data_IF_216165532859
#
_entry.id   IF_216165532859
#
_cell.length_a   1.000
_cell.length_b   1.000
_cell.length_c   1.000
_cell.angle_alpha   90.00
_cell.angle_beta   90.00
_cell.angle_gamma   90.00
#
_symmetry.space_group_name_H-M   'P 1'
#
loop_
_entity.id
_entity.type
_entity.pdbx_description
1 polymer ?
#
# COMPACT_ATOMS: atom_id res chain seq x y z
N UNK A 1 -2.05 20.09 6.25
CA UNK A 1 -2.24 20.04 4.72
C UNK A 1 -3.00 19.08 4.11
N UNK A 2 -4.12 19.46 4.04
CA UNK A 2 -5.34 18.15 3.46
C UNK A 2 -5.56 18.35 2.46
N UNK A 3 -5.27 17.06 1.90
CA UNK A 3 -5.48 16.00 0.70
C UNK A 3 -6.45 16.42 0.20
N UNK A 4 -6.47 17.24 -1.33
CA UNK A 4 -7.64 17.22 -1.64
C UNK A 4 -8.58 16.13 -2.89
N UNK A 5 -7.77 15.06 -2.93
CA UNK A 5 -8.06 14.04 -3.66
C UNK A 5 -8.27 12.50 -2.88
N UNK A 6 -8.93 11.71 -3.21
CA UNK A 6 -8.54 10.40 -2.87
C UNK A 6 -7.29 9.56 -2.67
N UNK A 7 -6.63 10.30 -4.08
CA UNK A 7 -5.49 9.52 -4.47
C UNK A 7 -4.23 10.19 -3.85
N UNK A 8 -4.24 11.57 -3.67
CA UNK A 8 -3.46 12.31 -3.20
C UNK A 8 -3.39 11.66 -1.23
N UNK A 9 -3.76 11.17 -1.07
CA UNK A 9 -4.61 10.10 0.17
C UNK A 9 -3.71 9.50 0.26
N UNK A 10 -3.61 8.54 -0.58
CA UNK A 10 -3.60 7.21 -0.96
C UNK A 10 -1.73 7.44 -1.05
N UNK A 11 -0.84 7.91 -1.59
CA UNK A 11 0.39 8.47 -1.54
C UNK A 11 0.58 9.37 -0.31
N UNK A 12 0.34 10.08 -0.02
CA UNK A 12 0.21 10.44 1.85
C UNK A 12 -0.05 9.13 2.73
N UNK A 13 -0.75 8.44 2.41
CA UNK A 13 -0.60 6.83 3.31
C UNK A 13 0.35 6.54 3.10
N UNK A 14 0.54 6.49 1.69
CA UNK A 14 2.08 5.13 1.57
C UNK A 14 3.08 5.84 1.94
N UNK A 15 3.45 7.39 2.18
CA UNK A 15 4.49 7.43 2.82
C UNK A 15 4.07 7.67 4.92
N UNK A 16 2.94 7.62 4.66
CA UNK A 16 2.83 7.67 6.31
C UNK A 16 2.75 6.10 6.74
N UNK A 17 2.34 5.07 5.85
CA UNK A 17 2.45 3.56 6.35
C UNK A 17 3.72 2.98 5.85
N UNK A 18 4.84 4.14 5.35
CA UNK A 18 6.03 3.17 5.25
C UNK A 18 6.67 2.59 6.74
N UNK A 19 7.22 1.87 6.52
CA UNK A 19 7.84 0.73 7.75
C UNK A 19 9.17 2.13 7.93
N UNK A 20 9.72 2.74 7.30
CA UNK A 20 11.00 3.12 7.25
C UNK A 20 10.82 5.09 8.12
N UNK A 21 11.14 5.18 9.12
CA UNK A 21 10.97 6.54 9.03
C UNK A 21 11.72 7.77 8.07
N UNK A 22 10.46 8.52 7.94
CA UNK A 22 10.69 9.50 7.17
C UNK A 22 10.66 10.90 7.30
N UNK A 23 11.66 12.05 7.36
CA UNK A 23 11.71 13.21 8.31
C UNK A 23 12.08 14.12 6.85
N UNK A 24 11.79 15.38 7.28
CA UNK A 24 12.13 16.38 6.80
C UNK A 24 12.21 17.86 7.53
N UNK A 25 13.75 18.40 7.56
CA UNK A 25 14.29 18.94 9.01
C UNK A 25 14.79 20.22 7.94
N UNK A 26 14.62 21.43 8.71
CA UNK A 26 15.50 22.37 8.24
C UNK A 26 16.66 22.69 8.28
N UNK A 27 17.56 22.75 7.23
CA UNK A 27 19.24 22.61 7.77
C UNK A 27 19.71 23.45 8.71
N UNK A 28 19.62 24.57 8.34
CA UNK A 28 20.19 25.75 9.49
C UNK A 28 19.78 25.56 10.79
N UNK A 29 18.80 25.68 11.40
CA UNK A 29 17.61 25.09 12.14
C UNK A 29 17.78 23.94 12.91
N UNK A 30 17.83 22.81 12.25
CA UNK A 30 17.39 21.52 12.54
C UNK A 30 16.13 21.31 12.57
N UNK A 31 15.28 22.14 12.57
CA UNK A 31 13.68 21.71 13.09
C UNK A 31 13.23 21.21 12.02
N UNK A 32 12.47 20.42 12.54
CA UNK A 32 11.18 19.42 12.00
C UNK A 32 10.81 19.91 11.45
N UNK A 33 10.20 19.88 9.99
CA UNK A 33 8.51 20.09 9.48
C UNK A 33 7.92 19.00 8.85
N UNK A 34 8.40 18.04 9.27
CA UNK A 34 7.80 16.51 9.11
C UNK A 34 8.00 14.96 9.54
N UNK A 35 7.36 14.32 10.21
CA UNK A 35 8.02 13.13 10.58
C UNK A 35 6.43 12.17 10.25
N UNK A 36 7.00 10.90 9.34
CA UNK A 36 5.85 10.09 9.47
C UNK A 36 5.60 9.19 10.82
N UNK A 37 4.54 8.61 10.64
CA UNK A 37 3.75 7.78 11.85
C UNK A 37 5.04 6.57 12.07
N UNK A 38 5.39 5.89 11.02
CA UNK A 38 7.19 4.93 11.87
C UNK A 38 7.80 5.87 12.18
N UNK A 39 8.21 6.96 12.30
CA UNK A 39 9.15 8.21 12.46
C UNK A 39 9.11 8.44 14.12
N UNK A 40 7.69 8.59 14.26
CA UNK A 40 6.95 8.78 15.29
C UNK A 40 6.98 7.54 16.14
N UNK A 41 6.54 6.48 15.79
CA UNK A 41 6.70 5.21 16.66
C UNK A 41 8.02 4.83 17.04
N UNK A 42 8.81 5.02 16.08
CA UNK A 42 10.41 4.40 16.17
C UNK A 42 11.26 5.78 17.27
N UNK A 43 10.38 6.98 17.31
CA UNK A 43 11.30 7.74 18.41
C UNK A 43 10.58 8.24 19.49
N UNK A 44 9.29 7.08 19.55
CA UNK A 44 8.47 7.15 21.09
C UNK A 44 7.54 8.94 20.77
N UNK A 45 7.67 9.58 19.90
CA UNK A 45 6.25 10.34 19.72
C UNK A 45 4.98 10.21 19.36
N UNK A 46 4.32 11.18 20.11
CA UNK A 46 2.78 10.64 19.79
C UNK A 46 1.75 11.61 19.63
N UNK A 47 2.49 12.89 18.57
CA UNK A 47 1.60 13.95 17.72
C UNK A 47 2.42 14.78 17.66
N UNK A 48 1.76 15.57 16.71
CA UNK A 48 2.62 16.45 15.27
C UNK A 48 3.04 18.08 16.53
N UNK A 49 2.41 17.71 17.14
CA UNK A 49 3.36 19.07 17.81
C UNK A 49 4.18 18.83 18.92
N UNK A 50 4.27 17.39 19.39
CA UNK A 50 5.49 16.72 19.64
C UNK A 50 7.01 17.09 18.77
N UNK A 51 6.49 16.62 17.79
CA UNK A 51 7.48 16.40 16.41
C UNK A 51 7.98 17.97 16.29
N UNK A 52 6.77 18.66 16.07
CA UNK A 52 6.61 20.13 15.40
C UNK A 52 8.08 20.95 16.93
N UNK A 53 8.08 20.82 18.26
CA UNK A 53 8.60 20.69 18.98
C UNK A 53 10.51 20.36 18.93
N UNK A 54 10.66 19.62 18.20
CA UNK A 54 11.80 18.73 18.28
C UNK A 54 12.94 19.31 17.31
N UNK A 55 14.05 19.24 17.17
CA UNK A 55 15.15 19.24 15.92
C UNK A 55 15.64 18.10 16.00
N UNK A 56 16.33 17.78 14.80
CA UNK A 56 17.21 16.56 14.64
C UNK A 56 18.46 16.22 14.97
N UNK A 57 19.30 17.36 15.78
CA UNK A 57 19.99 16.64 16.48
C UNK A 57 19.90 15.93 18.03
N UNK A 58 18.45 16.54 18.29
CA UNK A 58 18.36 15.33 19.12
C UNK A 58 17.59 13.94 19.69
N UNK A 59 17.72 13.63 18.61
CA UNK A 59 17.57 12.55 17.70
C UNK A 59 18.61 11.19 17.88
N UNK A 60 19.82 12.00 17.86
CA UNK A 60 21.15 11.48 18.21
C UNK A 60 21.19 10.65 19.61
N UNK A 61 22.34 9.82 19.43
CA UNK A 61 22.98 9.87 20.99
C UNK A 61 23.81 9.86 20.61
N UNK A 62 24.59 9.69 22.01
CA UNK A 62 26.38 10.48 21.71
C UNK A 62 27.35 9.88 20.76
N UNK A 63 27.09 8.51 20.73
CA UNK A 63 27.45 7.82 19.88
C UNK A 63 27.16 7.59 18.29
N UNK A 64 25.75 8.02 18.02
CA UNK A 64 25.18 8.66 16.58
C UNK A 64 25.50 9.98 16.37
N UNK A 65 25.86 10.57 17.04
CA UNK A 65 26.50 12.06 16.63
C UNK A 65 27.90 12.31 16.59
N UNK A 66 28.75 11.14 16.71
CA UNK A 66 29.97 11.04 16.41
C UNK A 66 30.09 11.66 15.01
N UNK A 67 29.31 10.53 13.92
CA UNK A 67 29.14 10.89 12.49
C UNK A 67 28.71 12.33 11.90
N UNK A 68 28.26 13.30 13.02
CA UNK A 68 27.60 14.75 12.71
C UNK A 68 28.42 15.57 11.53
N UNK A 69 29.63 15.39 11.99
CA UNK A 69 31.03 16.35 11.03
C UNK A 69 31.30 15.46 9.91
N UNK A 70 31.31 14.29 9.47
CA UNK A 70 31.32 13.55 8.15
C UNK A 70 30.07 14.02 7.52
N UNK A 71 28.67 13.63 8.41
CA UNK A 71 27.44 14.50 7.86
C UNK A 71 26.92 15.50 6.56
N UNK A 72 27.73 16.79 7.80
CA UNK A 72 27.84 17.88 7.25
C UNK A 72 28.66 17.81 6.12
N UNK A 73 29.68 17.56 6.21
CA UNK A 73 31.13 17.76 5.01
C UNK A 73 30.37 17.14 3.93
N UNK A 74 29.77 15.83 3.91
CA UNK A 74 29.18 15.12 2.86
C UNK A 74 28.19 15.78 2.20
N UNK A 75 26.68 16.32 3.03
CA UNK A 75 25.75 16.96 2.76
C UNK A 75 26.49 18.25 2.30
N UNK A 76 27.43 19.01 2.70
CA UNK A 76 28.21 20.70 2.17
C UNK A 76 28.45 20.33 0.41
N UNK A 77 29.16 19.47 0.21
CA UNK A 77 29.86 19.05 -0.60
C UNK A 77 29.48 17.84 -1.48
N UNK A 78 28.73 16.88 -0.94
CA UNK A 78 27.81 16.01 -1.75
C UNK A 78 26.57 16.14 -1.81
N UNK A 79 26.24 16.90 -0.90
CA UNK A 79 24.66 16.86 -0.50
C UNK A 79 23.76 15.34 -0.42
N UNK A 80 24.32 14.57 0.00
CA UNK A 80 23.72 13.17 0.74
C UNK A 80 24.95 12.42 1.61
N UNK A 81 24.08 12.04 2.44
CA UNK A 81 25.22 11.23 3.42
C UNK A 81 24.08 9.84 3.60
N UNK A 82 25.13 9.01 3.60
CA UNK A 82 24.51 7.29 4.06
C UNK A 82 25.66 6.75 5.03
N UNK A 83 24.98 6.43 5.67
CA UNK A 83 26.05 5.37 7.02
C UNK A 83 25.05 5.14 8.06
N UNK A 84 25.79 4.05 8.84
CA UNK A 84 24.90 3.34 10.09
C UNK A 84 25.25 4.37 11.03
N UNK A 85 23.89 4.48 11.89
CA UNK A 85 24.18 5.51 12.99
C UNK A 85 23.39 5.11 14.33
N UNK A 86 22.73 5.94 15.29
CA UNK A 86 22.26 5.25 16.35
C UNK A 86 21.01 6.57 16.78
N UNK A 87 19.99 6.07 16.99
CA UNK A 87 19.38 7.17 17.51
C UNK A 87 18.43 7.29 18.70
N UNK A 88 18.23 7.84 19.58
CA UNK A 88 17.74 8.24 20.86
C UNK A 88 16.29 7.63 20.97
N UNK A 89 15.39 6.87 21.25
CA UNK A 89 13.74 7.10 21.86
C UNK A 89 13.94 7.67 22.80
N UNK A 90 12.99 8.22 22.68
CA UNK A 90 12.62 9.62 23.24
C UNK A 90 11.78 9.19 25.10
N UNK A 91 10.84 8.32 25.12
CA UNK A 91 10.26 7.64 26.30
C UNK A 91 11.04 6.89 26.78
N UNK A 92 11.86 6.24 26.01
CA UNK A 92 12.85 4.85 27.14
C UNK A 92 13.75 5.31 26.99
N UNK A 93 14.74 6.49 26.31
CA UNK A 93 16.18 6.57 26.27
C UNK A 93 17.24 5.75 25.58
N UNK A 94 16.52 4.39 25.25
CA UNK A 94 16.90 3.48 24.37
C UNK A 94 17.50 3.48 23.01
N UNK A 95 18.83 3.22 22.92
CA UNK A 95 19.00 3.45 21.48
C UNK A 95 18.99 2.53 20.52
N UNK A 96 18.64 3.31 19.87
CA UNK A 96 18.29 2.59 18.32
C UNK A 96 18.90 2.46 17.17
N UNK A 97 19.61 1.12 16.71
CA UNK A 97 20.52 1.80 15.72
C UNK A 97 19.78 1.28 14.35
N UNK A 98 20.23 2.28 13.61
CA UNK A 98 19.93 2.88 12.02
C UNK A 98 20.26 2.82 10.65
N UNK A 99 20.32 2.44 9.93
CA UNK A 99 20.37 2.86 8.65
C UNK A 99 20.00 4.32 8.05
N UNK A 100 20.99 4.81 8.42
CA UNK A 100 20.14 6.61 8.02
C UNK A 100 20.69 7.02 6.60
N UNK A 101 20.37 7.37 5.73
CA UNK A 101 20.06 8.46 4.29
C UNK A 101 19.93 10.01 4.08
N UNK A 102 20.90 10.47 4.48
CA UNK A 102 19.87 12.40 4.50
C UNK A 102 20.48 12.54 2.96
N UNK A 103 19.48 13.67 2.52
CA UNK A 103 19.53 14.13 1.34
C UNK A 103 19.66 15.90 1.76
N UNK A 104 19.88 16.50 1.04
CA UNK A 104 19.60 18.12 0.91
C UNK A 104 18.88 17.95 -0.73
N UNK A 105 17.12 18.48 -0.68
CA UNK A 105 16.29 18.58 -0.94
C UNK A 105 15.92 20.03 -1.31
N UNK A 106 16.30 21.07 -0.51
CA UNK A 106 16.47 22.33 -1.25
C UNK A 106 17.84 23.04 -1.01
N UNK A 107 18.00 24.27 -1.65
CA UNK A 107 19.77 24.87 -1.43
C UNK A 107 18.68 26.17 -1.13
N UNK A 108 19.84 27.06 -0.71
CA UNK A 108 19.51 28.56 -0.44
C UNK A 108 20.09 29.29 -1.47
N UNK A 109 19.84 30.30 -2.00
CA UNK A 109 20.86 31.47 -3.55
C UNK A 109 21.86 31.20 -3.54
N UNK A 110 22.72 30.88 -2.03
CA UNK A 110 24.12 30.75 -1.68
C UNK A 110 24.82 29.66 -1.93
N UNK A 111 23.93 28.67 -2.68
CA UNK A 111 24.03 27.06 -2.69
C UNK A 111 24.52 25.85 -1.23
N UNK A 112 23.64 26.90 -0.29
CA UNK A 112 23.87 26.04 0.91
C UNK A 112 22.36 25.21 1.34
N UNK A 113 22.71 24.06 1.69
CA UNK A 113 21.49 23.40 2.31
C UNK A 113 20.34 23.63 2.52
N UNK A 114 19.21 24.21 3.00
CA UNK A 114 18.19 24.96 3.13
C UNK A 114 17.42 23.88 4.02
N UNK A 115 16.52 23.11 3.47
CA UNK A 115 15.83 21.77 3.72
C UNK A 115 16.80 20.17 3.35
N UNK A 116 17.00 19.28 4.36
CA UNK A 116 17.41 17.81 3.85
C UNK A 116 15.63 16.99 4.15
N UNK A 117 16.21 15.84 3.82
CA UNK A 117 15.39 14.80 3.60
C UNK A 117 16.11 13.78 4.79
N UNK A 118 15.53 13.13 5.64
CA UNK A 118 15.83 11.76 6.35
C UNK A 118 14.96 10.67 6.20
N UNK A 119 15.92 9.33 5.61
CA UNK A 119 14.98 7.98 5.29
C UNK A 119 16.40 7.62 6.30
N UNK A 120 15.35 6.49 7.67
CA UNK A 120 15.55 5.72 8.83
C UNK A 120 15.39 4.23 8.33
N UNK A 121 16.45 3.51 8.30
CA UNK A 121 15.50 1.87 8.85
C UNK A 121 16.19 1.57 9.99
N UNK A 122 14.59 1.10 11.06
CA UNK A 122 15.42 0.27 12.66
C UNK A 122 16.66 -1.25 12.10
N UNK A 123 17.20 -0.95 12.23
CA UNK A 123 18.16 -2.34 12.19
C UNK A 123 17.52 -3.48 12.95
N UNK A 124 17.14 -3.30 14.31
CA UNK A 124 16.85 -4.06 15.68
C UNK A 124 16.23 -5.39 15.54
N UNK A 125 14.99 -5.61 14.43
CA UNK A 125 14.50 -6.37 13.90
C UNK A 125 15.42 -7.09 12.97
N UNK A 126 16.32 -6.89 12.05
CA UNK A 126 17.08 -7.61 11.33
C UNK A 126 18.41 -7.95 12.21
N UNK A 127 19.09 -7.58 13.26
CA UNK A 127 19.78 -8.46 14.49
C UNK A 127 18.76 -9.13 15.64
N UNK A 128 17.56 -9.40 15.48
CA UNK A 128 17.25 -10.08 16.59
C UNK A 128 16.31 -11.42 15.57
N UNK A 129 16.40 -11.33 14.35
CA UNK A 129 15.96 -12.53 13.35
C UNK A 129 17.79 -12.89 13.14
N UNK A 130 18.81 -12.67 12.99
CA UNK A 130 19.96 -12.84 12.48
C UNK A 130 20.80 -13.89 13.77
N UNK A 131 19.85 -13.02 15.04
CA UNK A 131 20.63 -13.40 16.39
C UNK A 131 19.54 -15.17 16.50
N UNK A 132 18.30 -14.97 15.82
CA UNK A 132 17.74 -16.70 16.07
C UNK A 132 18.00 -17.35 15.20
N UNK A 133 18.18 -16.94 14.42
CA UNK A 133 18.75 -17.69 13.22
C UNK A 133 19.89 -18.41 13.23
N UNK A 134 20.80 -17.45 14.40
CA UNK A 134 22.41 -17.86 14.77
C UNK A 134 22.14 -19.17 16.19
N UNK A 135 20.92 -18.95 17.09
CA UNK A 135 20.66 -19.28 18.42
C UNK A 135 20.12 -21.08 17.87
N UNK A 136 19.47 -21.17 16.37
CA UNK A 136 18.44 -22.03 15.63
C UNK A 136 19.46 -22.74 15.21
N UNK A 137 20.43 -22.71 14.41
CA UNK A 137 21.67 -23.31 14.02
C UNK A 137 23.14 -23.01 14.41
N UNK A 138 23.44 -22.61 15.38
CA UNK A 138 24.64 -22.27 16.12
C UNK A 138 24.86 -23.37 17.28
N UNK A 139 24.86 -24.37 17.15
CA UNK A 139 25.82 -25.16 18.53
C UNK A 139 27.16 -25.67 18.36
N UNK A 140 27.74 -24.37 17.86
CA UNK A 140 29.07 -24.60 18.04
C UNK A 140 30.46 -23.44 18.04
N UNK A 141 30.65 -23.52 19.13
CA UNK A 141 32.00 -22.28 19.70
C UNK A 141 32.63 -22.05 18.81
N UNK A 142 33.23 -21.28 17.97
CA UNK A 142 34.20 -20.38 17.94
C UNK A 142 35.17 -19.35 19.02
N UNK A 143 35.83 -18.97 19.36
CA UNK A 143 36.23 -17.51 20.23
C UNK A 143 36.50 -16.85 19.03
N UNK A 144 36.71 -15.45 19.58
CA UNK A 144 36.40 -14.30 18.65
C UNK A 144 37.53 -13.80 19.05
N UNK A 145 38.40 -13.08 18.19
CA UNK A 145 39.67 -12.30 18.29
C UNK A 145 39.10 -11.01 19.86
N UNK A 146 40.15 -10.79 20.38
CA UNK A 146 40.50 -9.38 21.39
C UNK A 146 40.27 -8.01 20.87
N UNK A 147 39.71 -7.43 21.15
CA UNK A 147 39.98 -6.32 20.80
C UNK A 147 40.74 -5.17 21.88
N UNK A 148 41.89 -4.60 21.47
CA UNK A 148 42.85 -4.04 21.87
C UNK A 148 42.07 -2.53 22.22
N UNK A 149 41.90 -2.11 23.39
CA UNK A 149 41.50 -0.54 23.58
C UNK A 149 42.51 0.44 23.17
N UNK A 150 42.33 1.30 22.64
CA UNK A 150 42.95 2.80 22.66
C UNK A 150 43.46 3.09 23.54
N UNK A 151 44.00 4.32 23.85
CA UNK A 151 44.40 5.15 24.63
C UNK A 151 43.61 6.49 24.63
N UNK A 152 43.43 7.19 25.82
CA UNK A 152 42.82 9.10 25.23
C UNK A 152 44.23 9.49 25.18
N UNK A 153 44.06 10.56 24.62
CA UNK A 153 45.42 11.90 24.26
C UNK A 153 44.38 12.77 24.88
N UNK A 154 45.21 13.68 26.11
CA UNK A 154 44.75 14.62 26.69
C UNK A 154 44.85 16.42 25.53
N UNK A 155 43.62 17.01 26.16
CA UNK A 155 43.83 18.66 25.86
C UNK A 155 43.66 19.25 24.71
N UNK A 156 42.75 19.80 24.75
CA UNK A 156 42.95 20.58 23.60
C UNK A 156 41.97 22.09 24.06
N UNK A 157 42.35 23.22 23.81
CA UNK A 157 42.33 24.43 24.27
C UNK A 157 40.53 25.28 24.10
N UNK A 158 39.74 25.93 25.09
CA UNK A 158 38.72 26.83 24.62
C UNK A 158 39.23 27.71 23.61
N UNK A 159 38.36 28.15 22.65
CA UNK A 159 38.68 29.22 21.92
C UNK A 159 37.33 29.93 21.45
N UNK A 160 37.16 31.18 22.32
CA UNK A 160 36.24 31.91 22.22
C UNK A 160 35.27 32.30 21.09
N UNK A 161 34.28 32.09 20.69
CA UNK A 161 33.52 32.82 19.54
C UNK A 161 32.76 34.10 19.78
N UNK A 162 32.96 34.65 18.58
CA UNK A 162 32.46 36.39 18.77
C UNK A 162 30.70 36.23 18.39
N UNK A 163 30.49 37.07 19.44
CA UNK A 163 28.97 37.67 18.78
C UNK A 163 28.44 37.76 17.71
N UNK A 164 27.49 37.31 16.73
CA UNK A 164 26.80 38.19 15.59
C UNK A 164 26.24 39.87 16.04
N UNK A 165 26.14 40.41 15.49
CA UNK A 165 25.08 41.76 15.29
C UNK A 165 24.21 41.63 15.23
N UNK A 166 22.87 42.59 15.46
CA UNK A 166 21.52 42.07 13.96
C UNK A 166 21.41 43.53 13.54
N UNK A 167 20.98 42.67 12.22
CA UNK A 167 20.68 44.08 10.90
C UNK A 167 19.30 43.35 10.56
N UNK A 168 18.67 44.49 10.48
CA UNK A 168 17.61 45.37 9.66
C UNK A 168 16.89 44.13 8.90
N UNK A 169 15.81 45.17 8.82
CA UNK A 169 14.52 44.92 8.09
C UNK A 169 14.19 45.19 6.25
N UNK A 170 13.52 44.12 6.27
CA UNK A 170 12.95 44.50 4.33
C UNK A 170 13.42 44.08 3.47
N UNK A 171 12.64 42.79 3.39
CA UNK A 171 12.84 42.26 1.73
C UNK A 171 11.89 41.62 1.43
N UNK A 172 11.29 41.87 0.21
CA UNK A 172 10.12 40.69 -0.06
C UNK A 172 10.55 39.64 -0.70
N UNK A 173 9.84 38.46 -0.06
CA UNK A 173 9.81 37.24 -0.33
C UNK A 173 9.94 36.66 -2.10
N UNK A 174 11.09 36.85 -2.59
CA UNK A 174 11.03 36.35 -3.77
C UNK A 174 11.55 34.49 -4.15
N UNK A 175 10.26 34.22 -4.38
CA UNK A 175 9.87 32.56 -3.82
C UNK A 175 11.30 32.35 -5.27
N UNK A 176 11.88 31.65 -4.48
CA UNK A 176 13.63 31.17 -4.87
C UNK A 176 13.04 29.82 -5.89
N UNK A 177 13.24 29.55 -6.48
CA UNK A 177 12.95 28.66 -7.77
C UNK A 177 12.95 26.86 -7.29
N UNK A 178 11.75 26.71 -6.87
CA UNK A 178 11.10 25.54 -6.22
C UNK A 178 10.84 24.77 -7.96
N UNK A 179 10.78 23.23 -7.83
CA UNK A 179 10.22 22.63 -8.42
C UNK A 179 8.23 23.18 -8.98
N UNK A 180 8.39 23.52 -9.49
CA UNK A 180 6.71 24.31 -10.80
C UNK A 180 6.26 23.23 -10.52
N UNK A 181 6.01 21.74 -10.27
CA UNK A 181 5.32 20.90 -10.82
C UNK A 181 6.43 19.10 -10.65
N UNK A 182 5.59 18.86 -9.51
CA UNK A 182 5.93 17.18 -9.31
C UNK A 182 4.94 16.13 -9.14
N UNK A 183 4.87 15.14 -9.75
CA UNK A 183 3.87 14.19 -9.46
C UNK A 183 3.77 12.81 -9.44
N UNK A 184 3.16 11.77 -9.14
CA UNK A 184 3.34 10.57 -9.50
C UNK A 184 2.02 10.02 -10.29
N UNK A 185 2.75 9.47 -11.21
CA UNK A 185 1.54 9.14 -12.58
C UNK A 185 1.21 7.44 -12.16
N UNK A 186 0.48 6.82 -12.49
CA UNK A 186 0.15 5.31 -12.27
C UNK A 186 0.13 4.33 -13.49
N UNK A 187 0.83 3.61 -14.22
CA UNK A 187 0.21 3.03 -15.02
C UNK A 187 -0.89 1.54 -15.20
N UNK A 188 -1.67 2.03 -15.38
CA UNK A 188 -3.08 0.73 -15.49
C UNK A 188 -2.83 -0.62 -15.58
N UNK A 189 -1.66 -0.37 -17.17
CA UNK A 189 -1.16 -1.81 -17.71
C UNK A 189 0.08 -0.99 -17.91
N UNK A 190 0.94 -2.44 -18.59
CA UNK A 190 2.33 -2.12 -19.14
C UNK A 190 1.67 -0.98 -20.56
N UNK A 191 2.51 -0.04 -20.63
CA UNK A 191 2.31 0.41 -22.08
C UNK A 191 0.86 1.36 -22.34
N UNK A 192 0.38 1.45 -21.21
CA UNK A 192 -1.26 2.19 -21.07
C UNK A 192 -0.47 3.53 -20.47
N UNK A 193 -2.11 4.77 -20.93
CA UNK A 193 -2.06 5.55 -20.05
C UNK A 193 -1.18 6.16 -18.76
N UNK A 194 -0.34 6.79 -18.62
CA UNK A 194 0.02 7.04 -16.77
C UNK A 194 -1.12 8.00 -16.53
N UNK A 195 -2.01 7.45 -15.78
CA UNK A 195 -2.90 8.28 -14.95
C UNK A 195 -2.11 9.44 -13.59
N UNK A 196 -2.59 10.50 -13.53
CA UNK A 196 -1.66 10.82 -12.36
C UNK A 196 -2.33 10.91 -11.28
N UNK A 197 -1.55 10.20 -9.87
CA UNK A 197 -2.30 9.74 -8.81
C UNK A 197 -2.45 11.14 -8.01
N UNK A 198 -1.35 11.96 -8.10
CA UNK A 198 -0.70 13.00 -6.95
C UNK A 198 0.21 14.08 -7.69
N UNK A 199 -0.30 15.44 -6.93
CA UNK A 199 1.04 16.15 -7.92
C UNK A 199 0.94 17.34 -6.33
N UNK A 200 2.41 18.03 -7.00
CA UNK A 200 2.19 19.26 -5.89
C UNK A 200 2.83 20.30 -7.00
N UNK A 201 2.42 21.65 -6.36
CA UNK A 201 2.66 23.09 -7.54
C UNK A 201 1.43 22.95 -8.63
N UNK A 202 1.94 23.18 -9.69
CA UNK A 202 0.96 23.60 -10.96
C UNK A 202 -0.20 22.19 -11.28
N UNK A 203 -1.27 22.15 -11.30
CA UNK A 203 -2.23 21.15 -11.47
C UNK A 203 -1.51 20.48 -12.96
N UNK A 204 -1.38 18.76 -13.28
CA UNK A 204 -1.07 17.92 -14.31
C UNK A 204 -2.53 18.76 -15.33
N UNK A 205 -2.43 18.94 -16.41
CA UNK A 205 -3.94 19.12 -17.57
C UNK A 205 -3.13 18.93 -18.85
N UNK A 206 -3.48 17.63 -19.27
CA UNK A 206 -4.39 16.90 -18.67
C UNK A 206 -4.12 15.83 -17.29
N UNK A 207 -4.83 15.38 -16.89
CA UNK A 207 -4.66 14.59 -15.65
C UNK A 207 -3.82 13.07 -16.03
N UNK A 208 -3.49 12.72 -17.35
CA UNK A 208 -2.42 11.53 -17.71
C UNK A 208 -1.51 12.23 -18.75
N UNK A 209 -0.47 11.11 -18.87
CA UNK A 209 0.64 11.67 -19.68
C UNK A 209 0.18 10.28 -20.68
N UNK A 210 0.97 10.67 -21.75
CA UNK A 210 0.75 9.69 -23.22
C UNK A 210 1.84 8.69 -23.15
N UNK A 211 1.69 7.53 -23.42
CA UNK A 211 2.42 6.07 -23.10
C UNK A 211 3.86 6.42 -24.27
N UNK A 212 5.15 5.63 -24.08
CA UNK A 212 6.12 5.34 -24.86
C UNK A 212 7.00 6.83 -24.84
N UNK A 213 7.11 7.41 -26.25
CA UNK A 213 7.77 8.38 -26.71
C UNK A 213 6.84 9.58 -27.02
N UNK A 214 5.54 9.36 -26.64
CA UNK A 214 4.86 10.44 -26.48
C UNK A 214 4.88 11.47 -25.36
N UNK A 215 5.25 11.06 -24.62
CA UNK A 215 5.54 11.99 -23.18
C UNK A 215 6.79 11.23 -22.51
N UNK A 216 7.67 12.39 -21.66
CA UNK A 216 8.31 11.80 -20.70
C UNK A 216 8.45 11.15 -19.99
N UNK A 217 7.29 11.70 -18.84
CA UNK A 217 6.91 9.88 -17.93
C UNK A 217 6.71 9.21 -18.61
N UNK A 218 5.83 8.85 -19.85
CA UNK A 218 5.88 7.63 -20.94
C UNK A 218 6.98 6.88 -21.37
N UNK A 219 7.92 7.57 -21.41
CA UNK A 219 9.00 7.00 -22.07
C UNK A 219 10.12 6.61 -20.95
N UNK A 220 9.95 7.41 -19.87
CA UNK A 220 10.87 6.65 -18.33
C UNK A 220 9.51 5.33 -17.80
N UNK A 221 8.52 5.07 -18.10
CA UNK A 221 8.06 4.16 -17.75
C UNK A 221 8.19 2.91 -19.03
N UNK A 222 8.11 3.36 -20.24
CA UNK A 222 8.33 2.39 -21.31
C UNK A 222 9.89 1.76 -21.10
N UNK A 223 11.06 2.88 -20.96
CA UNK A 223 12.26 2.06 -20.72
C UNK A 223 12.53 1.58 -19.23
N UNK A 224 11.85 1.97 -18.81
CA UNK A 224 12.44 1.43 -17.00
C UNK A 224 13.81 2.33 -16.61
N UNK A 225 13.58 3.94 -16.87
CA UNK A 225 15.08 4.57 -16.88
C UNK A 225 14.65 5.47 -16.17
N UNK A 226 15.49 5.97 -15.69
CA UNK A 226 15.57 7.72 -15.05
C UNK A 226 15.83 8.47 -16.54
N UNK A 227 14.94 9.71 -16.57
CA UNK A 227 14.71 10.09 -18.05
C UNK A 227 14.76 11.43 -17.64
N UNK A 228 15.83 12.44 -17.48
CA UNK A 228 16.28 13.77 -17.75
C UNK A 228 16.41 14.43 -18.82
N UNK A 229 15.50 15.24 -18.78
CA UNK A 229 15.67 16.56 -19.98
C UNK A 229 16.01 18.00 -19.40
N UNK A 230 17.04 18.22 -19.31
CA UNK A 230 17.75 19.46 -18.66
C UNK A 230 16.86 20.85 -19.89
N UNK A 231 16.62 20.65 -21.37
CA UNK A 231 16.02 21.89 -21.36
C UNK A 231 15.35 20.54 -22.86
N UNK A 232 14.00 21.46 -22.57
CA UNK A 232 13.19 20.44 -23.84
C UNK A 232 13.53 21.08 -25.48
N UNK A 233 13.86 22.18 -25.43
CA UNK A 233 15.04 22.05 -26.54
C UNK A 233 15.38 21.76 -27.18
N UNK A 234 15.82 20.54 -28.43
CA UNK A 234 16.92 19.33 -28.89
C UNK A 234 16.57 18.41 -27.75
N UNK A 235 15.32 18.00 -27.29
CA UNK A 235 14.87 16.78 -26.96
C UNK A 235 14.25 15.70 -27.87
N UNK A 236 14.90 14.66 -28.40
CA UNK A 236 14.35 13.95 -29.80
C UNK A 236 13.65 12.72 -29.07
N UNK A 237 13.60 12.59 -27.95
CA UNK A 237 13.52 10.85 -27.20
C UNK A 237 12.29 11.06 -27.01
N UNK A 238 11.30 11.59 -26.96
CA UNK A 238 10.06 11.75 -26.47
C UNK A 238 9.31 13.05 -26.92
N UNK A 239 8.17 13.00 -26.98
CA UNK A 239 7.61 14.32 -27.36
C UNK A 239 7.58 15.56 -26.19
N UNK A 240 7.89 16.83 -26.31
CA UNK A 240 8.05 17.51 -25.28
C UNK A 240 6.56 18.60 -25.43
N UNK A 241 5.50 18.02 -26.01
CA UNK A 241 4.01 19.35 -26.33
C UNK A 241 3.68 19.21 -24.86
N UNK A 242 3.56 17.73 -23.92
CA UNK A 242 2.74 18.19 -22.90
C UNK A 242 3.97 19.26 -21.98
N UNK A 243 4.95 19.08 -21.90
CA UNK A 243 5.81 20.17 -21.35
C UNK A 243 5.59 21.42 -21.74
N UNK A 244 5.87 21.64 -23.28
CA UNK A 244 5.34 23.02 -23.57
C UNK A 244 4.16 23.94 -23.55
N UNK A 245 2.52 22.76 -23.71
CA UNK A 245 1.67 23.27 -23.17
C UNK A 245 1.49 24.15 -21.61
N UNK A 246 2.21 23.50 -21.09
CA UNK A 246 2.32 23.63 -19.71
C UNK A 246 3.66 24.55 -18.97
N UNK A 247 4.22 25.30 -20.14
CA UNK A 247 5.42 26.12 -19.82
C UNK A 247 6.77 25.81 -18.81
N UNK A 248 6.54 23.91 -19.44
CA UNK A 248 7.63 23.82 -18.28
C UNK A 248 8.87 23.24 -19.44
N UNK A 249 9.63 23.48 -18.96
CA UNK A 249 11.46 23.59 -19.64
C UNK A 249 12.54 23.06 -19.32
N UNK A 250 12.65 21.85 -18.05
CA UNK A 250 13.23 20.80 -17.94
C UNK A 250 12.45 20.35 -16.98
N UNK A 251 12.89 18.57 -16.75
CA UNK A 251 12.17 17.76 -16.27
C UNK A 251 12.74 16.65 -15.53
N UNK A 252 12.49 15.64 -14.37
CA UNK A 252 12.94 14.56 -14.09
C UNK A 252 12.22 13.76 -14.02
N UNK A 253 12.12 12.38 -14.76
CA UNK A 253 10.96 11.30 -14.58
C UNK A 253 11.76 9.91 -13.98
N UNK A 254 11.44 9.38 -12.86
CA UNK A 254 11.95 8.47 -12.28
C UNK A 254 11.03 6.90 -12.25
N UNK A 255 10.89 6.03 -12.63
CA UNK A 255 10.54 5.15 -12.71
C UNK A 255 10.18 4.36 -11.19
N UNK A 256 8.77 3.96 -11.00
CA UNK A 256 8.48 3.32 -9.74
C UNK A 256 8.06 2.13 -10.07
N UNK A 257 8.81 1.19 -9.24
CA UNK A 257 8.27 -0.49 -8.97
C UNK A 257 9.95 -0.61 -8.80
N UNK A 258 10.42 -2.24 -9.00
CA UNK A 258 11.53 -3.00 -8.74
C UNK A 258 11.34 -4.42 -9.96
N UNK A 259 10.49 -4.93 -9.85
CA UNK A 259 10.42 -6.04 -11.49
C UNK A 259 9.66 -5.71 -12.46
N UNK A 260 8.81 -4.97 -12.26
CA UNK A 260 8.16 -4.02 -13.51
C UNK A 260 7.80 -2.49 -12.74
N UNK A 261 7.68 -1.40 -13.73
CA UNK A 261 6.95 -0.37 -13.92
C UNK A 261 5.41 -0.11 -13.60
N UNK A 262 5.53 0.11 -11.61
CA UNK A 262 4.22 0.50 -11.35
C UNK A 262 3.92 2.03 -12.13
N UNK A 263 4.41 2.92 -11.87
CA UNK A 263 4.42 4.24 -12.48
C UNK A 263 5.97 4.89 -12.62
N UNK A 264 5.55 6.54 -12.61
CA UNK A 264 6.54 7.31 -12.44
C UNK A 264 6.59 8.63 -11.96
N UNK A 265 7.26 8.55 -10.82
CA UNK A 265 7.89 10.01 -10.12
C UNK A 265 8.18 11.08 -11.01
N UNK A 266 7.89 12.11 -11.23
CA UNK A 266 7.89 13.29 -11.87
C UNK A 266 8.29 15.01 -11.39
N UNK A 267 9.11 15.21 -11.75
CA UNK A 267 9.74 16.86 -11.17
C UNK A 267 10.35 17.74 -12.50
N UNK A 268 9.30 18.60 -12.61
CA UNK A 268 9.30 19.19 -13.64
C UNK A 268 9.73 21.43 -13.66
N UNK A 269 10.07 22.06 -14.16
CA UNK A 269 10.86 23.35 -13.66
C UNK A 269 10.38 23.98 -15.08
N UNK A 270 9.95 25.74 -15.09
CA UNK A 270 9.59 26.08 -15.81
C UNK A 270 10.61 27.32 -16.94
N UNK A 271 11.99 26.37 -16.15
CA UNK A 271 13.21 27.07 -16.74
C UNK A 271 13.94 25.98 -17.10
N UNK A 272 14.99 25.81 -18.11
CA UNK A 272 15.71 25.25 -18.27
C UNK A 272 17.02 24.87 -16.68
N UNK A 273 17.01 23.42 -16.93
CA UNK A 273 17.99 23.28 -15.60
C UNK A 273 18.74 22.19 -15.73
N UNK A 274 20.00 21.97 -15.35
CA UNK A 274 21.02 20.65 -15.25
C UNK A 274 20.64 20.36 -13.57
N UNK A 275 20.14 18.91 -13.97
CA UNK A 275 19.83 18.38 -12.44
C UNK A 275 21.06 17.55 -11.97
N UNK A 276 21.72 17.77 -11.12
CA UNK A 276 22.45 17.18 -10.24
C UNK A 276 21.99 15.81 -9.84
N UNK A 277 23.50 14.81 -9.85
CA UNK A 277 23.01 13.66 -9.85
C UNK A 277 22.92 13.36 -8.31
N UNK A 278 22.95 14.29 -7.25
CA UNK A 278 22.38 14.40 -6.01
C UNK A 278 20.88 14.44 -6.07
N UNK A 279 20.22 15.21 -6.72
CA UNK A 279 19.02 15.63 -6.99
C UNK A 279 18.16 14.31 -8.07
N UNK A 280 18.99 13.86 -8.27
CA UNK A 280 18.50 12.44 -9.30
C UNK A 280 18.31 11.46 -8.47
N UNK A 281 19.89 10.81 -7.24
CA UNK A 281 19.57 10.23 -6.22
C UNK A 281 18.34 10.24 -5.59
N UNK A 282 18.33 11.65 -4.90
CA UNK A 282 17.21 11.61 -4.21
C UNK A 282 15.73 11.21 -4.77
N UNK A 283 15.23 12.06 -5.97
CA UNK A 283 13.81 11.19 -6.50
C UNK A 283 14.17 9.76 -7.01
N UNK A 284 15.23 9.11 -6.77
CA UNK A 284 14.97 7.79 -7.01
C UNK A 284 14.93 6.95 -5.65
N UNK A 285 15.55 7.76 -4.49
CA UNK A 285 15.25 7.07 -3.59
C UNK A 285 14.09 7.61 -3.26
N UNK A 286 13.22 8.18 -3.01
CA UNK A 286 11.70 8.90 -3.34
C UNK A 286 11.02 7.76 -3.83
N UNK A 287 11.21 7.54 -5.25
CA UNK A 287 10.80 6.40 -5.80
C UNK A 287 11.40 4.66 -5.20
N UNK A 288 11.93 4.94 -4.61
CA UNK A 288 12.07 3.55 -4.12
C UNK A 288 11.68 3.00 -3.25
N UNK A 289 11.11 4.19 -2.19
CA UNK A 289 10.40 3.91 -0.90
C UNK A 289 8.74 3.57 -1.34
N UNK A 290 8.46 4.36 -2.43
CA UNK A 290 7.20 4.60 -2.99
C UNK A 290 6.52 3.18 -3.60
N UNK A 291 7.82 2.56 -4.31
CA UNK A 291 7.52 0.70 -4.60
C UNK A 291 7.49 0.21 -3.61
N UNK A 292 8.57 0.45 -2.54
CA UNK A 292 8.56 -0.86 -1.39
C UNK A 292 6.63 -0.61 -0.67
N UNK A 293 6.37 0.74 -0.49
CA UNK A 293 5.14 0.96 0.30
C UNK A 293 4.06 0.19 -0.67
N UNK A 294 4.23 0.61 -1.84
CA UNK A 294 3.55 0.08 -2.84
C UNK A 294 3.36 -1.59 -3.06
N UNK A 295 4.27 -2.24 -2.85
CA UNK A 295 4.20 -3.52 -2.93
C UNK A 295 4.41 -4.56 -1.29
N UNK A 296 4.07 -3.50 -0.65
CA UNK A 296 3.74 -3.89 1.09
C UNK A 296 1.80 -3.72 0.98
N UNK A 297 1.15 -2.76 0.54
CA UNK A 297 -0.44 -2.61 0.64
C UNK A 297 -0.82 -3.95 -0.48
N UNK A 298 -0.09 -4.05 -1.64
CA UNK A 298 -0.35 -4.90 -2.98
C UNK A 298 -0.37 -6.27 -2.47
N UNK A 299 0.84 -6.31 -1.30
CA UNK A 299 0.60 -8.14 -0.79
C UNK A 299 -0.49 -8.42 0.88
N UNK A 300 -0.36 -7.23 1.14
CA UNK A 300 -1.71 -7.41 2.17
C UNK A 300 -2.59 -7.47 1.62
N UNK A 301 -3.31 -6.76 0.70
CA UNK A 301 -4.50 -6.91 0.16
C UNK A 301 -4.62 -8.21 -0.49
N UNK A 302 -3.70 -8.67 -1.12
CA UNK A 302 -3.50 -10.12 -1.76
C UNK A 302 -3.92 -10.96 -0.67
N UNK A 303 -3.18 -10.91 0.25
CA UNK A 303 -3.07 -11.56 1.83
C UNK A 303 -4.77 -11.64 2.17
N UNK A 304 -5.21 -10.29 2.30
CA UNK A 304 -6.77 -10.62 2.91
C UNK A 304 -7.21 -10.85 1.75
N UNK A 305 -7.41 -10.58 0.42
CA UNK A 305 -8.22 -11.61 -0.70
C UNK A 305 -7.58 -13.06 -0.79
N UNK A 306 -7.03 -13.79 -0.47
CA UNK A 306 -6.72 -15.07 -0.11
C UNK A 306 -7.19 -15.81 1.13
N UNK A 307 -7.53 -14.88 2.34
CA UNK A 307 -7.93 -15.25 3.53
C UNK A 307 -9.21 -14.94 3.60
N UNK A 308 -10.45 -14.49 2.61
CA UNK A 308 -11.57 -14.03 2.62
C UNK A 308 -11.99 -14.89 1.36
N UNK A 309 -11.74 -15.19 0.23
CA UNK A 309 -12.18 -15.72 -0.81
C UNK A 309 -11.69 -17.40 -1.13
N UNK A 310 -12.67 -18.27 -1.49
CA UNK A 310 -12.59 -19.43 -1.99
C UNK A 310 -11.60 -19.43 -2.67
N UNK A 311 -10.12 -20.43 -3.13
CA UNK A 311 -9.21 -19.96 -4.30
C UNK A 311 -9.98 -20.64 -5.55
N UNK A 312 -10.48 -21.64 -5.54
CA UNK A 312 -11.11 -22.17 -6.70
C UNK A 312 -12.37 -21.82 -7.27
N UNK A 313 -13.18 -21.05 -6.68
CA UNK A 313 -14.16 -20.42 -7.00
C UNK A 313 -13.64 -18.93 -7.45
N UNK A 314 -12.91 -18.16 -6.85
CA UNK A 314 -12.99 -16.98 -6.55
C UNK A 314 -14.00 -16.24 -5.48
N UNK A 315 -15.23 -16.46 -5.13
CA UNK A 315 -16.32 -16.32 -4.16
C UNK A 315 -15.83 -16.20 -2.59
N UNK A 316 -16.34 -15.60 -2.08
CA UNK A 316 -16.28 -15.37 -0.54
C UNK A 316 -15.93 -16.48 0.04
N UNK A 317 -15.17 -16.75 0.94
CA UNK A 317 -15.25 -18.01 1.73
C UNK A 317 -16.12 -17.83 2.98
N UNK A 318 -15.82 -18.77 4.00
CA UNK A 318 -16.70 -18.78 5.00
C UNK A 318 -16.65 -17.92 6.07
N UNK A 319 -15.37 -17.27 5.89
CA UNK A 319 -14.71 -16.02 7.03
C UNK A 319 -15.57 -14.78 6.52
N UNK A 320 -15.53 -14.66 5.21
CA UNK A 320 -16.22 -13.48 4.75
C UNK A 320 -17.89 -13.45 4.50
N UNK A 321 -18.28 -14.37 4.14
CA UNK A 321 -19.78 -14.84 4.38
C UNK A 321 -20.18 -14.47 5.75
N UNK A 322 -19.64 -15.14 7.15
CA UNK A 322 -20.12 -14.15 8.41
C UNK A 322 -20.17 -13.03 8.67
N UNK A 323 -19.03 -12.68 8.19
CA UNK A 323 -19.27 -10.83 8.35
C UNK A 323 -19.92 -10.46 7.87
N UNK A 324 -20.48 -11.23 6.67
CA UNK A 324 -21.98 -10.11 5.44
C UNK A 324 -22.85 -10.60 6.30
N UNK A 325 -23.11 -11.58 7.11
CA UNK A 325 -23.92 -11.73 7.90
C UNK A 325 -24.46 -10.94 9.32
N UNK A 326 -23.32 -11.05 9.85
CA UNK A 326 -23.31 -10.08 10.85
C UNK A 326 -23.31 -8.47 10.52
N UNK A 327 -22.77 -8.32 9.76
CA UNK A 327 -23.08 -6.73 9.06
C UNK A 327 -24.52 -6.47 8.72
N UNK A 328 -24.79 -7.67 7.70
CA UNK A 328 -26.71 -7.53 7.28
C UNK A 328 -27.36 -7.82 8.55
N UNK A 329 -27.34 -8.28 9.62
CA UNK A 329 -27.94 -8.73 10.78
C UNK A 329 -27.96 -7.03 11.62
N UNK A 330 -26.91 -6.79 11.87
CA UNK A 330 -26.43 -5.27 12.65
C UNK A 330 -27.48 -4.45 11.53
N UNK A 331 -27.30 -4.06 10.64
CA UNK A 331 -28.37 -3.16 9.59
C UNK A 331 -30.19 -3.31 9.42
N UNK A 332 -30.17 -4.33 9.38
CA UNK A 332 -31.57 -4.92 9.81
C UNK A 332 -31.95 -4.69 10.94
N UNK A 333 -31.55 -4.36 12.12
CA UNK A 333 -32.19 -3.87 13.29
C UNK A 333 -32.46 -2.22 13.23
N UNK A 334 -33.61 -2.76 14.02
CA UNK A 334 -34.83 -1.21 13.50
C UNK A 334 -35.08 -0.73 12.15
N UNK A 335 -34.69 -1.27 11.48
CA UNK A 335 -35.18 -1.18 9.44
C UNK A 335 -36.21 -1.66 9.32
N UNK A 336 -36.39 -2.78 10.03
CA UNK A 336 -38.03 -3.60 9.67
C UNK A 336 -37.67 -4.56 8.71
N UNK A 337 -36.19 -4.81 7.98
CA UNK A 337 -36.08 -5.27 6.64
C UNK A 337 -35.53 -6.33 7.15
N UNK A 338 -35.73 -7.70 6.36
CA UNK A 338 -35.21 -9.09 7.00
C UNK A 338 -33.89 -9.22 6.12
N UNK A 339 -33.33 -10.09 6.79
CA UNK A 339 -32.54 -11.22 6.32
C UNK A 339 -32.13 -12.62 5.85
N UNK A 340 -31.93 -12.36 4.37
CA UNK A 340 -32.30 -14.00 4.22
C UNK A 340 -30.88 -14.85 4.32
N UNK A 341 -30.58 -15.99 4.35
CA UNK A 341 -29.77 -16.78 3.94
C UNK A 341 -30.02 -18.41 3.72
N UNK A 342 -29.29 -18.46 2.23
CA UNK A 342 -29.82 -20.12 1.57
C UNK A 342 -28.60 -21.01 1.86
N UNK A 343 -28.52 -21.92 1.57
CA UNK A 343 -27.34 -22.78 1.88
C UNK A 343 -28.04 -24.05 0.67
N UNK A 344 -26.74 -23.89 0.24
CA UNK A 344 -27.01 -24.44 -1.54
C UNK A 344 -25.85 -26.14 -0.97
N UNK A 345 -26.54 -27.64 -1.48
CA UNK A 345 -25.66 -28.28 -1.34
C UNK A 345 -25.61 -29.23 -2.96
N UNK A 346 -24.78 -29.54 -3.51
CA UNK A 346 -24.93 -30.06 -5.12
C UNK A 346 -25.00 -31.66 -4.44
N UNK A 347 -26.04 -32.17 -5.25
CA UNK A 347 -26.20 -33.20 -4.92
C UNK A 347 -25.53 -34.27 -5.64
N UNK A 348 -25.12 -35.45 -5.28
CA UNK A 348 -24.01 -37.06 -5.82
C UNK A 348 -22.77 -35.98 -5.81
N UNK A 349 -22.32 -35.06 -5.71
CA UNK A 349 -21.06 -34.37 -6.14
C UNK A 349 -19.97 -35.31 -5.77
N UNK A 350 -19.62 -36.28 -4.70
CA UNK A 350 -19.03 -36.98 -4.30
C UNK A 350 -18.85 -38.02 -5.20
N UNK A 351 -20.51 -38.25 -6.08
CA UNK A 351 -20.45 -39.39 -7.14
C UNK A 351 -20.01 -39.20 -8.18
N UNK A 352 -20.10 -38.00 -8.74
CA UNK A 352 -19.61 -37.17 -10.01
C UNK A 352 -17.52 -37.58 -9.69
N UNK A 353 -17.42 -36.64 -8.43
CA UNK A 353 -15.85 -37.23 -8.17
C UNK A 353 -15.40 -38.31 -8.81
N UNK A 354 -16.01 -39.27 -8.09
CA UNK A 354 -15.50 -40.74 -8.03
C UNK A 354 -15.79 -40.97 -9.43
N UNK A 355 -16.67 -40.95 -10.38
CA UNK A 355 -17.00 -41.24 -11.98
C UNK A 355 -16.15 -40.70 -12.89
N UNK A 356 -15.84 -39.00 -12.75
CA UNK A 356 -15.39 -38.35 -13.86
C UNK A 356 -13.91 -37.80 -13.23
N UNK A 357 -13.13 -37.93 -11.99
CA UNK A 357 -12.31 -37.34 -11.29
C UNK A 357 -12.52 -35.83 -11.43
N UNK A 358 -11.23 -35.43 -9.64
CA UNK A 358 -11.84 -34.12 -9.24
C UNK A 358 -11.69 -32.92 -10.25
N UNK A 359 -11.00 -33.26 -11.14
CA UNK A 359 -11.03 -31.43 -12.26
C UNK A 359 -12.38 -31.55 -12.65
N UNK A 360 -13.14 -32.21 -12.62
CA UNK A 360 -14.20 -32.35 -13.55
C UNK A 360 -15.28 -31.83 -12.40
N UNK A 361 -14.73 -32.64 -11.30
CA UNK A 361 -15.47 -31.51 -10.08
C UNK A 361 -15.57 -29.91 -9.58
N UNK A 362 -13.63 -29.94 -9.77
CA UNK A 362 -13.66 -28.36 -9.89
C UNK A 362 -14.31 -27.42 -10.97
N UNK A 363 -13.86 -27.65 -12.14
CA UNK A 363 -15.03 -27.06 -13.36
C UNK A 363 -16.53 -27.15 -13.01
N UNK A 364 -16.94 -28.03 -12.34
CA UNK A 364 -18.72 -27.87 -11.75
C UNK A 364 -19.22 -26.47 -10.72
N UNK A 365 -18.25 -27.19 -10.02
CA UNK A 365 -18.17 -26.12 -8.93
C UNK A 365 -17.26 -24.10 -9.32
N UNK A 366 -16.53 -24.53 -10.32
CA UNK A 366 -16.58 -22.57 -10.65
C UNK A 366 -17.94 -22.45 -11.30
N UNK A 367 -17.93 -23.53 -12.63
CA UNK A 367 -19.62 -22.48 -12.79
C UNK A 367 -20.40 -22.39 -12.06
N UNK A 368 -20.61 -23.30 -11.51
CA UNK A 368 -21.94 -23.40 -10.43
C UNK A 368 -21.66 -22.09 -9.60
N UNK A 369 -21.11 -21.53 -9.48
CA UNK A 369 -20.10 -19.98 -8.65
C UNK A 369 -20.51 -19.01 -9.73
N UNK A 370 -20.06 -19.17 -11.09
CA UNK A 370 -20.25 -17.79 -12.01
C UNK A 370 -21.99 -17.92 -12.37
N UNK A 371 -22.75 -18.83 -12.28
CA UNK A 371 -24.06 -18.88 -12.25
C UNK A 371 -24.74 -18.31 -11.27
N UNK A 372 -24.48 -18.84 -10.03
CA UNK A 372 -25.07 -17.88 -8.64
C UNK A 372 -24.76 -16.61 -8.45
N UNK A 373 -23.84 -16.01 -8.80
CA UNK A 373 -23.30 -14.98 -9.37
C UNK A 373 -24.41 -13.89 -10.01
N UNK A 374 -24.68 -14.92 -11.63
CA UNK A 374 -25.81 -14.07 -12.48
C UNK A 374 -27.06 -14.27 -12.00
N UNK A 375 -27.21 -14.70 -10.98
CA UNK A 375 -29.00 -14.93 -10.59
C UNK A 375 -29.11 -13.78 -8.71
N UNK A 376 -27.78 -13.60 -8.51
CA UNK A 376 -28.26 -12.84 -7.51
C UNK A 376 -28.13 -11.40 -7.29
N UNK A 377 -28.48 -10.64 -6.81
CA UNK A 377 -28.40 -9.11 -6.95
C UNK A 377 -26.74 -8.98 -6.20
N UNK A 378 -26.50 -7.22 -6.78
CA UNK A 378 -25.29 -6.65 -6.44
C UNK A 378 -24.91 -6.54 -5.30
N UNK A 379 -26.19 -6.25 -3.98
CA UNK A 379 -26.06 -6.18 -2.69
C UNK A 379 -26.09 -7.89 -1.98
N UNK A 380 -26.67 -8.46 -2.75
CA UNK A 380 -26.25 -10.11 -2.07
C UNK A 380 -24.60 -10.92 -2.04
N UNK A 381 -24.79 -11.59 -0.98
CA UNK A 381 -23.16 -12.15 -1.17
C UNK A 381 -23.34 -13.63 -1.50
N UNK A 382 -23.02 -14.12 -2.80
CA UNK A 382 -22.97 -15.34 -2.97
C UNK A 382 -21.30 -16.28 -2.14
N UNK A 383 -21.31 -17.37 -1.47
CA UNK A 383 -19.93 -17.73 -0.48
C UNK A 383 -19.85 -19.15 -1.18
N UNK A 384 -18.73 -19.68 -0.76
CA UNK A 384 -18.06 -21.44 -0.88
C UNK A 384 -17.53 -21.94 0.28
N UNK A 385 -18.82 -22.19 1.38
CA UNK A 385 -18.58 -22.51 2.84
C UNK A 385 -18.16 -24.14 2.92
N UNK A 386 -17.81 -24.38 2.47
CA UNK A 386 -17.40 -26.04 2.22
C UNK A 386 -16.90 -26.59 0.96
N UNK A 387 -16.58 -27.85 1.30
CA UNK A 387 -16.40 -28.96 -0.32
C UNK A 387 -17.32 -28.29 -1.52
N UNK A 388 -18.57 -29.03 -1.63
CA UNK A 388 -19.89 -28.78 -2.66
C UNK A 388 -20.84 -27.60 -1.74
N UNK A 389 -20.67 -27.29 -0.60
CA UNK A 389 -21.72 -26.24 0.31
C UNK A 389 -21.17 -24.88 -0.52
N UNK A 390 -22.07 -23.94 -0.74
CA UNK A 390 -22.19 -22.72 -1.36
C UNK A 390 -23.35 -21.51 -0.71
N UNK A 391 -22.97 -20.82 0.03
CA UNK A 391 -24.11 -19.78 1.20
C UNK A 391 -24.61 -18.03 0.42
N UNK A 392 -25.66 -18.09 0.14
CA UNK A 392 -26.32 -16.97 -0.21
C UNK A 392 -26.68 -16.24 1.03
N UNK A 393 -26.34 -14.81 1.19
CA UNK A 393 -26.76 -14.16 2.15
C UNK A 393 -27.55 -13.18 1.30
N UNK A 394 -28.66 -12.29 1.56
CA UNK A 394 -29.39 -11.76 0.82
C UNK A 394 -30.05 -10.53 2.20
N UNK A 395 -29.07 -9.31 2.40
CA UNK A 395 -28.90 -8.22 3.35
C UNK A 395 -30.79 -7.68 3.89
N UNK A 396 -30.95 -7.19 2.19
CA UNK A 396 -32.40 -6.57 2.41
C UNK A 396 -33.44 -7.15 1.69
N UNK A 397 -33.83 -8.51 2.09
CA UNK A 397 -34.86 -9.33 2.20
C UNK A 397 -36.41 -8.74 2.37
N UNK A 398 -36.85 -8.72 1.33
CA UNK A 398 -38.33 -7.63 2.43
C UNK A 398 -39.50 -9.05 1.92
N UNK A 399 -39.37 -9.92 1.78
CA UNK A 399 -40.94 -10.82 2.38
C UNK A 399 -39.93 -12.15 2.32
N UNK A 400 -40.94 -13.50 2.64
CA UNK A 400 -40.31 -14.84 2.88
C UNK A 400 -40.68 -15.45 1.02
N UNK A 401 -41.29 -14.73 0.58
CA UNK A 401 -41.27 -15.10 -1.44
C UNK A 401 -40.47 -14.98 -1.65
N UNK A 402 -39.31 -14.07 -1.71
CA UNK A 402 -38.33 -13.13 -2.20
C UNK A 402 -37.39 -14.31 -2.16
N UNK A 403 -37.06 -14.84 -1.26
CA UNK A 403 -36.44 -15.87 -0.89
C UNK A 403 -36.42 -16.95 -1.32
N UNK A 404 -37.63 -17.56 -1.24
CA UNK A 404 -38.27 -18.90 -1.94
C UNK A 404 -37.93 -18.93 -3.28
N UNK A 405 -38.40 -17.93 -4.10
CA UNK A 405 -38.36 -17.50 -5.49
C UNK A 405 -37.00 -17.29 -5.89
N UNK A 406 -36.20 -16.52 -5.02
CA UNK A 406 -34.71 -16.83 -5.51
C UNK A 406 -33.69 -18.48 -5.13
N UNK A 407 -34.47 -19.16 -3.98
CA UNK A 407 -34.01 -20.49 -4.42
C UNK A 407 -34.84 -21.67 -5.34
N UNK A 408 -35.83 -21.27 -5.59
CA UNK A 408 -36.35 -21.82 -7.41
C UNK A 408 -35.33 -21.34 -8.52
N UNK A 409 -35.25 -20.45 -8.63
CA UNK A 409 -34.37 -20.23 -9.76
C UNK A 409 -33.00 -20.45 -10.17
N UNK A 410 -32.28 -21.03 -8.25
CA UNK A 410 -30.82 -21.82 -7.94
C UNK A 410 -31.09 -23.00 -8.35
N UNK A 411 -32.45 -23.73 -8.03
CA UNK A 411 -33.14 -25.47 -8.45
C UNK A 411 -32.82 -26.00 -9.96
N UNK A 412 -33.40 -24.71 -10.27
CA UNK A 412 -33.58 -24.60 -12.04
C UNK A 412 -32.19 -23.96 -12.34
N UNK A 413 -31.14 -23.99 -12.40
CA UNK A 413 -29.61 -23.29 -12.59
C UNK A 413 -29.23 -24.68 -13.36
N UNK A 414 -28.79 -24.38 -14.53
CA UNK A 414 -27.82 -25.54 -15.74
C UNK A 414 -26.58 -25.33 -15.84
N UNK A 415 -25.69 -25.99 -15.30
CA UNK A 415 -24.14 -26.08 -14.90
C UNK A 415 -23.33 -25.66 -16.13
N UNK A 416 -24.41 -26.25 -17.53
CA UNK A 416 -23.51 -25.89 -18.65
C UNK A 416 -22.72 -27.36 -19.08
N UNK A 417 -21.85 -27.58 -19.96
CA UNK A 417 -21.02 -28.16 -20.05
C UNK A 417 -19.34 -27.40 -19.64
N UNK A 418 -18.86 -28.68 -19.11
CA UNK A 418 -17.65 -29.09 -18.61
C UNK A 418 -16.34 -28.25 -19.77
N UNK A 419 -15.11 -28.10 -19.45
CA UNK A 419 -13.86 -27.44 -20.33
C UNK A 419 -13.68 -28.67 -21.44
N UNK A 420 -14.26 -29.55 -21.85
CA UNK A 420 -14.06 -30.52 -22.44
C UNK A 420 -15.72 -30.72 -23.64
N UNK A 421 -16.39 -30.19 -23.40
CA UNK A 421 -17.84 -29.87 -24.16
C UNK A 421 -18.63 -31.07 -23.99
N UNK A 422 -18.64 -31.81 -22.67
CA UNK A 422 -19.58 -32.58 -22.27
C UNK A 422 -20.28 -31.91 -21.35
N UNK A 423 -21.65 -32.26 -21.43
CA UNK A 423 -22.94 -31.35 -20.43
C UNK A 423 -23.01 -32.05 -19.29
N UNK A 424 -23.33 -30.84 -18.09
CA UNK A 424 -22.88 -31.48 -16.51
C UNK A 424 -24.16 -31.34 -16.39
N UNK A 425 -24.72 -31.59 -15.89
CA UNK A 425 -26.29 -32.14 -15.16
C UNK A 425 -26.34 -32.35 -13.74
N UNK A 426 -26.56 -31.50 -12.96
CA UNK A 426 -26.34 -31.30 -11.31
C UNK A 426 -28.04 -30.86 -10.86
N UNK A 427 -28.58 -31.68 -9.53
CA UNK A 427 -29.25 -30.88 -8.57
C UNK A 427 -28.74 -30.15 -7.56
N UNK A 428 -29.43 -29.08 -7.05
CA UNK A 428 -29.05 -28.47 -6.07
C UNK A 428 -30.25 -28.40 -4.97
N UNK A 429 -29.85 -29.00 -3.78
CA UNK A 429 -30.65 -28.85 -2.72
C UNK A 429 -30.37 -27.77 -1.86
N UNK A 430 -31.54 -26.70 -1.87
CA UNK A 430 -31.49 -25.57 -1.14
C UNK A 430 -32.34 -25.57 -0.04
N UNK A 431 -31.70 -25.42 1.27
CA UNK A 431 -32.16 -24.98 2.16
C UNK A 431 -32.60 -23.31 2.71
N UNK A 432 -33.63 -22.80 2.85
CA UNK A 432 -34.28 -21.66 3.07
C UNK A 432 -34.19 -20.97 4.56
N UNK A 433 -34.02 -19.89 5.18
CA UNK A 433 -34.29 -19.12 6.42
C UNK A 433 -34.02 -17.46 6.20
N UNK A 434 -35.25 -16.84 6.57
CA UNK A 434 -35.07 -15.84 6.75
C UNK A 434 -35.44 -15.12 8.31
N UNK A 435 -34.69 -14.66 8.62
CA UNK A 435 -34.18 -13.67 9.93
C UNK A 435 -34.60 -11.85 10.02
N UNK A 436 -35.73 -11.81 11.17
CA UNK A 436 -35.78 -10.87 11.67
C UNK A 436 -34.68 -10.10 12.19
N UNK A 437 -35.09 -8.84 12.59
CA UNK A 437 -33.79 -8.07 13.82
C UNK A 437 -33.25 -8.48 15.11
N UNK A 438 -33.32 -9.20 15.36
CA UNK A 438 -32.66 -10.63 16.30
C UNK A 438 -32.27 -11.36 16.50
N UNK A 439 -32.31 -11.67 15.40
CA UNK A 439 -31.83 -13.27 15.31
C UNK A 439 -29.95 -13.45 15.33
N UNK A 440 -29.22 -14.17 15.04
CA UNK A 440 -27.90 -14.25 15.69
C UNK A 440 -27.45 -14.87 14.06
N UNK A 441 -26.39 -14.40 13.64
CA UNK A 441 -25.73 -15.47 13.17
C UNK A 441 -25.92 -17.06 12.96
N UNK A 442 -25.26 -17.53 14.33
CA UNK A 442 -25.27 -18.92 14.60
C UNK A 442 -26.63 -19.71 14.12
N UNK A 443 -27.53 -19.19 14.63
CA UNK A 443 -29.51 -19.15 14.22
C UNK A 443 -29.60 -19.49 13.34
N UNK A 444 -29.29 -18.41 12.38
CA UNK A 444 -29.09 -17.82 10.73
C UNK A 444 -28.83 -19.04 9.93
N UNK A 445 -27.62 -19.41 10.49
CA UNK A 445 -27.02 -20.54 9.60
C UNK A 445 -27.08 -22.00 9.76
N UNK A 446 -28.07 -22.18 10.82
CA UNK A 446 -28.73 -23.74 11.33
C UNK A 446 -29.46 -24.20 10.51
N UNK A 447 -30.76 -22.66 10.30
CA UNK A 447 -32.07 -23.49 9.79
C UNK A 447 -31.88 -23.97 8.70
N UNK A 448 -31.23 -23.52 7.85
CA UNK A 448 -31.11 -23.12 6.73
C UNK A 448 -30.74 -24.86 6.15
N UNK A 449 -29.71 -25.42 7.23
CA UNK A 449 -29.12 -26.10 7.33
C UNK A 449 -29.82 -27.87 7.70
N UNK A 450 -30.50 -27.10 8.01
CA UNK A 450 -31.56 -28.57 8.60
C UNK A 450 -32.89 -28.51 7.71
N UNK A 451 -33.07 -27.31 6.72
CA UNK A 451 -34.11 -27.56 5.56
C UNK A 451 -33.67 -27.99 4.43
N UNK A 452 -32.53 -27.81 4.13
CA UNK A 452 -31.65 -28.38 3.21
C UNK A 452 -31.53 -30.37 3.22
N UNK A 453 -31.11 -30.53 4.22
CA UNK A 453 -31.08 -31.70 4.24
C UNK A 453 -32.65 -32.61 4.32
N UNK A 454 -33.45 -31.31 4.60
CA UNK A 454 -35.13 -32.10 4.34
C UNK A 454 -35.17 -32.07 2.57
N UNK A 455 -34.50 -31.01 1.67
CA UNK A 455 -35.18 -30.69 0.33
C UNK A 455 -33.99 -32.32 -0.19
N UNK A 456 -32.89 -32.46 0.38
CA UNK A 456 -32.27 -33.61 0.08
C UNK A 456 -33.07 -34.75 0.19
N UNK A 457 -33.51 -34.96 1.34
CA UNK A 457 -34.30 -36.54 1.24
C UNK A 457 -35.56 -36.02 0.45
N UNK A 458 -36.24 -35.43 0.49
CA UNK A 458 -37.87 -35.47 0.02
C UNK A 458 -37.58 -35.40 -1.57
N UNK A 459 -36.75 -34.67 -2.06
CA UNK A 459 -36.09 -33.90 -3.77
C UNK A 459 -37.11 -33.07 -3.89
N UNK A 460 -37.52 -32.59 -3.00
CA UNK A 460 -38.04 -31.53 -3.31
C UNK A 460 -37.20 -30.06 -3.82
N UNK A 461 -36.26 -29.83 -4.45
CA UNK A 461 -35.06 -28.96 -4.45
C UNK A 461 -34.79 -28.22 -3.36
N UNK A 462 -36.00 -27.41 -2.81
CA UNK A 462 -35.53 -26.44 -1.45
C UNK A 462 -36.84 -26.56 -0.38
N UNK A 463 -36.03 -26.23 0.60
CA UNK A 463 -37.29 -26.38 1.62
C UNK A 463 -37.02 -24.68 2.15
N UNK A 464 -37.98 -24.47 2.74
CA UNK A 464 -38.23 -22.85 3.87
C UNK A 464 -37.80 -23.51 5.44
N UNK A 465 -36.88 -23.18 5.82
CA UNK A 465 -37.19 -23.45 7.63
C UNK A 465 -38.04 -22.74 8.38
N UNK A 466 -38.34 -23.72 9.62
CA UNK A 466 -39.35 -22.71 10.12
C UNK A 466 -39.00 -21.65 11.48
#
# INVERSE_FOLDING_TARGET
MKPETAEARMLLSAIEEAQNMVALADYDTGRLRYLNPAGMQLMGLTDEAAVAARWAPEFFTDVGFVQAPDMESALLEQGRWEGRSEFRHFLTGEPIPVTLSTYVIERTEDQRPAVIACIAQDLRTAQEHEQRLHTAFGGGCVPGPRTTRPRRPESARRRRRPRPRPRGRGGRSRRVGGVNCASVARAEEPGAVLRVLAYRGQPPVPETFAPGTDSQPGYAAATDQIIICPHRYGEHRFSTEAMNSRGLRSGVCVPIGAETVWGVLTAHRARPRDYSDREVMFLRSVAAVLAAAIRRIEAEDALRHLSLHDSLTGLPNRALAHQQIDAALAAARGSGRMVAALLINLDEFKTLNDRLGHAVGDDALIRLAEQLQSVIRPTDTGARIGGDEFLIVCPDTTSVEEAIALATRITELHIGADSTGRELRFTASVGVAVAGSEETRETLIRRPDAAMYQAKTTGSGHTLAP
#
